data_IF_147787352395
#
_entry.id   IF_147787352395
#
_cell.length_a   1.000
_cell.length_b   1.000
_cell.length_c   1.000
_cell.angle_alpha   90.00
_cell.angle_beta   90.00
_cell.angle_gamma   90.00
#
_symmetry.space_group_name_H-M   'P 1'
#
loop_
_entity.id
_entity.type
_entity.pdbx_description
1 polymer ?
#
# COMPACT_ATOMS: atom_id res chain seq x y z
N UNK A 1 -15.48 -14.07 -11.26
CA UNK A 1 -15.60 -12.79 -11.34
C UNK A 1 -15.26 -12.11 -13.04
N UNK A 2 -14.04 -12.61 -13.55
CA UNK A 2 -13.60 -12.31 -14.63
C UNK A 2 -14.52 -13.05 -15.87
N UNK A 3 -15.25 -13.98 -15.93
CA UNK A 3 -15.88 -15.02 -16.82
C UNK A 3 -17.72 -14.05 -16.74
N UNK A 4 -18.27 -12.99 -15.73
CA UNK A 4 -19.39 -12.78 -15.54
C UNK A 4 -18.93 -11.22 -15.73
N UNK A 5 -17.40 -10.48 -15.06
CA UNK A 5 -17.53 -8.92 -15.39
C UNK A 5 -16.06 -8.64 -15.89
N UNK A 6 -16.01 -7.62 -17.07
CA UNK A 6 -14.80 -7.09 -17.35
C UNK A 6 -13.68 -7.08 -16.41
N UNK A 7 -12.57 -6.54 -16.31
CA UNK A 7 -11.29 -6.15 -15.35
C UNK A 7 -11.86 -4.55 -15.58
N UNK A 8 -11.98 -4.04 -16.26
CA UNK A 8 -12.10 -2.74 -16.10
C UNK A 8 -13.58 -2.07 -15.14
N UNK A 9 -14.59 -2.96 -14.84
CA UNK A 9 -16.10 -2.88 -13.96
C UNK A 9 -15.89 -3.48 -12.52
N UNK A 10 -14.70 -4.26 -12.45
CA UNK A 10 -14.20 -4.72 -11.07
C UNK A 10 -13.10 -3.55 -10.13
N UNK A 11 -13.68 -2.69 -9.60
CA UNK A 11 -13.43 -1.82 -8.36
C UNK A 11 -12.70 -2.94 -6.85
N UNK A 12 -11.81 -3.31 -6.94
CA UNK A 12 -11.08 -3.84 -5.37
C UNK A 12 -10.38 -3.05 -4.64
N UNK A 13 -11.55 -2.51 -3.43
CA UNK A 13 -11.12 -1.68 -2.61
C UNK A 13 -10.02 -2.06 -1.85
N UNK A 14 -8.93 -1.48 -1.91
CA UNK A 14 -7.92 -1.36 -0.95
C UNK A 14 -7.93 0.06 0.13
N UNK A 15 -8.33 0.11 1.46
CA UNK A 15 -8.19 1.36 1.87
C UNK A 15 -7.08 2.00 2.93
N UNK A 16 -6.22 1.70 2.03
CA UNK A 16 -4.53 2.26 2.34
C UNK A 16 -4.45 3.21 1.16
N UNK A 17 -4.75 2.80 0.19
CA UNK A 17 -4.75 3.52 -1.33
C UNK A 17 -5.70 4.59 -1.17
N UNK A 18 -6.36 5.04 -0.56
CA UNK A 18 -7.61 6.14 0.12
C UNK A 18 -6.79 7.11 1.17
N UNK A 19 -5.64 6.93 1.47
CA UNK A 19 -5.07 7.47 2.96
C UNK A 19 -4.37 8.48 1.93
N UNK A 20 -4.72 9.97 2.23
CA UNK A 20 -3.88 10.83 1.59
C UNK A 20 -2.71 11.44 1.49
N UNK A 21 -1.77 10.67 2.22
CA UNK A 21 -0.66 10.27 2.58
C UNK A 21 0.04 9.35 1.14
N UNK A 22 -0.77 7.92 1.27
CA UNK A 22 -0.41 6.81 0.34
C UNK A 22 -0.58 7.57 -0.99
N UNK A 23 -1.76 8.33 -1.15
CA UNK A 23 -1.56 9.37 -2.72
C UNK A 23 -0.85 9.82 -2.91
N UNK A 24 -0.34 10.58 -1.97
CA UNK A 24 0.71 11.88 -1.99
C UNK A 24 2.20 10.94 -2.41
N UNK A 25 2.34 9.82 -2.45
CA UNK A 25 3.58 9.50 -2.31
C UNK A 25 3.96 9.26 -4.09
N UNK A 26 3.28 9.25 -5.00
CA UNK A 26 3.01 8.90 -6.39
C UNK A 26 3.74 10.83 -6.73
N UNK A 27 3.29 11.63 -6.04
CA UNK A 27 3.48 12.88 -6.27
C UNK A 27 4.85 13.63 -5.75
N UNK A 28 5.07 13.01 -4.63
CA UNK A 28 6.33 12.98 -4.18
C UNK A 28 7.74 12.34 -5.45
N UNK A 29 7.18 11.12 -5.83
CA UNK A 29 8.25 10.41 -7.05
C UNK A 29 8.33 10.91 -8.39
N UNK A 30 7.03 11.95 -8.35
CA UNK A 30 7.30 11.79 -9.65
C UNK A 30 7.04 13.32 -10.17
N UNK A 31 6.78 14.32 -9.43
CA UNK A 31 6.69 15.63 -9.61
C UNK A 31 7.35 16.66 -9.54
N UNK A 32 8.66 15.92 -9.01
CA UNK A 32 9.64 16.47 -8.39
C UNK A 32 10.61 16.14 -8.64
N UNK A 33 11.70 16.58 -9.55
CA UNK A 33 12.80 16.53 -10.52
C UNK A 33 13.95 15.47 -9.27
N UNK A 34 14.32 16.46 -8.30
CA UNK A 34 15.27 16.42 -7.68
C UNK A 34 14.82 15.18 -7.09
N UNK A 35 14.04 14.45 -6.41
CA UNK A 35 13.53 12.77 -5.90
C UNK A 35 13.74 12.00 -6.98
N UNK A 36 13.56 12.28 -8.08
CA UNK A 36 13.41 11.17 -9.22
C UNK A 36 14.90 10.74 -9.26
N UNK A 37 16.16 12.24 -9.33
CA UNK A 37 17.83 11.40 -9.22
C UNK A 37 18.21 10.87 -8.54
N UNK A 38 18.17 10.84 -7.44
CA UNK A 38 18.08 9.67 -6.08
C UNK A 38 17.32 8.77 -5.73
N UNK A 39 15.77 8.58 -6.94
CA UNK A 39 14.89 7.17 -6.46
C UNK A 39 15.75 6.23 -7.07
N UNK A 40 16.69 5.23 -6.68
CA UNK A 40 17.52 4.41 -7.56
C UNK A 40 18.47 3.82 -6.81
N UNK A 41 18.89 2.51 -6.75
CA UNK A 41 19.68 1.90 -6.02
C UNK A 41 21.10 2.19 -5.60
N UNK A 42 21.66 3.25 -6.56
CA UNK A 42 22.46 3.86 -6.14
C UNK A 42 22.59 4.71 -4.65
N UNK A 43 21.24 5.73 -4.73
CA UNK A 43 21.35 6.06 -3.85
C UNK A 43 20.64 5.85 -2.64
N UNK A 44 19.74 4.79 -2.70
CA UNK A 44 18.54 3.98 -1.53
C UNK A 44 19.09 2.79 -1.06
N UNK A 45 19.75 2.86 -0.08
CA UNK A 45 20.36 1.44 0.81
C UNK A 45 19.04 0.70 1.33
N UNK A 46 18.48 0.85 1.72
CA UNK A 46 16.87 0.23 2.26
C UNK A 46 15.26 1.01 2.34
N UNK A 47 14.53 0.27 1.51
CA UNK A 47 13.10 1.07 2.05
C UNK A 47 12.40 0.11 3.26
N UNK A 48 11.69 0.77 4.13
CA UNK A 48 11.29 0.57 5.52
C UNK A 48 9.82 0.43 4.94
N UNK A 49 8.74 -0.27 4.98
CA UNK A 49 7.09 -0.38 5.23
C UNK A 49 6.84 -0.52 6.59
N UNK A 50 6.48 0.32 7.86
CA UNK A 50 5.98 -0.18 8.54
C UNK A 50 4.37 0.08 8.82
N UNK A 51 3.84 -1.13 9.44
CA UNK A 51 2.46 -0.67 9.75
C UNK A 51 2.37 -1.28 11.27
N UNK A 52 2.37 -0.15 12.39
CA UNK A 52 2.26 -0.31 13.72
C UNK A 52 0.75 -0.02 14.19
N UNK A 53 0.11 -1.34 15.03
CA UNK A 53 -1.10 -1.60 15.43
C UNK A 53 -0.98 -1.57 17.26
N UNK A 54 -1.29 -0.69 17.71
CA UNK A 54 -1.75 -0.55 19.24
C UNK A 54 -2.76 -1.64 19.91
N UNK A 55 -3.65 -2.17 19.22
CA UNK A 55 -4.95 -2.70 19.67
C UNK A 55 -4.76 -4.47 19.51
N UNK A 56 -4.93 -5.14 20.71
CA UNK A 56 -4.43 -6.28 21.09
C UNK A 56 -5.31 -6.80 20.11
N UNK A 57 -5.10 -8.22 19.60
CA UNK A 57 -6.24 -8.93 18.96
C UNK A 57 -6.61 -9.60 19.95
N UNK A 58 -8.14 -8.83 19.52
CA UNK A 58 -9.21 -9.08 20.98
C UNK A 58 -9.66 -10.47 20.09
N UNK A 59 -10.87 -10.20 19.76
CA UNK A 59 -12.23 -11.31 19.72
C UNK A 59 -12.05 -11.35 18.17
N UNK A 60 -10.75 -11.52 17.71
CA UNK A 60 -10.28 -11.92 16.00
C UNK A 60 -9.29 -12.73 15.49
N UNK A 61 -8.63 -13.51 17.01
CA UNK A 61 -8.31 -14.45 16.77
C UNK A 61 -8.49 -15.86 15.97
N UNK A 62 -9.92 -15.83 16.02
CA UNK A 62 -10.11 -17.03 15.34
C UNK A 62 -10.57 -16.83 13.85
N UNK A 63 -10.42 -15.57 13.38
CA UNK A 63 -10.49 -15.24 12.67
C UNK A 63 -8.70 -15.12 11.35
N UNK A 64 -7.88 -14.37 12.57
CA UNK A 64 -6.75 -14.65 11.81
C UNK A 64 -5.59 -15.79 11.98
N UNK A 65 -6.33 -16.06 12.70
CA UNK A 65 -4.99 -17.66 12.76
C UNK A 65 -5.41 -18.60 11.56
N UNK A 66 -6.44 -18.31 10.98
CA UNK A 66 -7.08 -19.03 9.30
C UNK A 66 -6.15 -18.14 8.31
N UNK A 67 -5.43 -16.50 8.62
CA UNK A 67 -5.43 -15.59 7.58
C UNK A 67 -3.38 -15.62 7.45
N UNK A 68 -3.03 -16.15 8.25
CA UNK A 68 -1.23 -16.48 8.45
C UNK A 68 -1.05 -17.55 7.72
#
# INVERSE_FOLDING_TARGET
MAQVFDESQVYRIDHYLGKEMVQNLLVFRFANAIFELVWNRNDIDSVQITVAERIPVLDRGGYDDHSV
#
